data_IF_730126287084
#
_entry.id   IF_730126287084
#
_cell.length_a   1.000
_cell.length_b   1.000
_cell.length_c   1.000
_cell.angle_alpha   90.00
_cell.angle_beta   90.00
_cell.angle_gamma   90.00
#
_symmetry.space_group_name_H-M   'P 1'
#
loop_
_entity.id
_entity.type
_entity.pdbx_description
1 polymer ?
#
# COMPACT_ATOMS: atom_id res chain seq x y z
N UNK A 1 -32.71 12.42 -26.76
CA UNK A 1 -31.61 12.34 -26.64
C UNK A 1 -30.88 13.08 -25.54
N UNK A 2 -29.98 13.01 -24.85
CA UNK A 2 -29.82 13.37 -23.69
C UNK A 2 -27.95 13.43 -23.90
N UNK A 3 -26.98 14.70 -24.59
CA UNK A 3 -25.70 14.72 -24.98
C UNK A 3 -25.15 14.95 -23.74
N UNK A 4 -24.68 14.08 -23.24
CA UNK A 4 -23.07 13.96 -22.20
C UNK A 4 -22.57 14.65 -22.32
N UNK A 5 -22.03 15.68 -21.85
CA UNK A 5 -21.03 16.40 -22.11
C UNK A 5 -19.54 16.00 -21.90
N UNK A 6 -18.78 15.23 -22.17
CA UNK A 6 -17.68 15.00 -22.05
C UNK A 6 -16.68 16.14 -21.20
N UNK A 7 -16.03 15.56 -19.72
CA UNK A 7 -15.21 16.87 -19.34
C UNK A 7 -13.22 15.92 -19.15
N UNK A 8 -13.01 16.03 -19.96
CA UNK A 8 -11.89 15.68 -20.78
C UNK A 8 -11.05 17.34 -20.08
N UNK A 9 -10.48 17.54 -19.15
CA UNK A 9 -9.84 18.60 -18.36
C UNK A 9 -8.10 17.54 -18.78
N UNK A 10 -8.21 18.01 -20.24
CA UNK A 10 -6.12 17.87 -20.68
C UNK A 10 -5.59 18.92 -19.87
N UNK A 11 -4.72 18.20 -18.87
CA UNK A 11 -3.63 18.91 -18.19
C UNK A 11 -2.52 18.83 -19.10
N UNK A 12 -2.16 19.18 -19.84
CA UNK A 12 -1.10 19.35 -20.46
C UNK A 12 0.46 20.14 -19.51
N UNK A 13 1.05 18.87 -18.93
CA UNK A 13 2.44 19.28 -18.30
C UNK A 13 3.15 18.03 -18.62
N UNK A 14 4.40 18.22 -19.05
CA UNK A 14 5.29 16.98 -19.39
C UNK A 14 5.64 16.94 -17.61
N UNK A 15 4.49 15.84 -16.48
CA UNK A 15 5.11 15.57 -15.65
C UNK A 15 5.15 14.27 -15.88
N UNK A 16 6.85 13.18 -15.93
CA UNK A 16 6.35 11.87 -15.60
C UNK A 16 5.11 11.92 -14.47
N UNK A 17 4.17 11.32 -15.14
CA UNK A 17 2.95 10.74 -14.79
C UNK A 17 2.86 9.61 -13.63
N UNK A 18 3.19 10.28 -12.23
CA UNK A 18 3.51 9.48 -11.01
C UNK A 18 2.32 8.67 -11.23
N UNK A 19 2.18 6.94 -10.94
CA UNK A 19 1.31 6.11 -11.02
C UNK A 19 0.99 6.33 -9.93
N UNK A 20 -0.49 6.02 -9.42
CA UNK A 20 -0.76 6.12 -8.11
C UNK A 20 -2.43 5.82 -7.89
N UNK A 21 -1.50 3.98 -7.85
CA UNK A 21 -2.51 2.48 -7.05
C UNK A 21 -3.93 3.17 -6.90
N UNK A 22 -4.86 2.81 -7.31
CA UNK A 22 -5.87 3.12 -6.17
C UNK A 22 -6.31 1.87 -5.19
N UNK A 23 -6.62 2.68 -4.12
CA UNK A 23 -6.52 1.35 -2.85
C UNK A 23 -7.32 -0.09 -3.20
N UNK A 24 -8.86 0.04 -3.66
CA UNK A 24 -8.92 -1.52 -4.41
C UNK A 24 -7.81 -2.36 -5.63
N UNK A 25 -7.06 -1.86 -5.88
CA UNK A 25 -5.84 -2.31 -6.77
C UNK A 25 -4.92 -3.00 -6.27
N UNK A 26 -4.61 -1.67 -5.54
CA UNK A 26 -3.49 -2.45 -4.54
C UNK A 26 -3.24 -3.34 -3.29
N UNK A 27 -4.87 -3.30 -3.19
CA UNK A 27 -5.01 -4.45 -2.28
C UNK A 27 -5.33 -5.45 -2.64
N UNK A 28 -6.22 -5.71 -4.04
CA UNK A 28 -6.22 -6.79 -5.17
C UNK A 28 -4.33 -7.97 -5.13
N UNK A 29 -3.96 -6.49 -5.09
CA UNK A 29 -2.03 -7.48 -5.72
C UNK A 29 -1.84 -7.55 -4.19
N UNK A 30 -1.99 -6.97 -3.50
CA UNK A 30 -1.05 -7.18 -2.26
C UNK A 30 -1.94 -8.09 -1.17
N UNK A 31 -3.24 -8.65 -1.13
CA UNK A 31 -3.48 -8.91 -0.10
C UNK A 31 -3.00 -10.53 -0.80
N UNK A 32 -2.87 -11.22 -2.02
CA UNK A 32 -1.99 -12.54 -1.41
C UNK A 32 -0.32 -12.92 -1.37
N UNK A 33 0.20 -11.38 -0.96
CA UNK A 33 2.12 -10.94 -0.37
C UNK A 33 1.48 -11.54 1.20
N UNK A 34 0.62 -10.44 1.15
CA UNK A 34 0.22 -10.16 2.60
C UNK A 34 -0.29 -11.59 3.88
N UNK A 35 -0.84 -12.69 2.59
CA UNK A 35 -1.05 -13.47 3.55
C UNK A 35 0.32 -14.82 3.32
N UNK A 36 1.47 -14.27 3.09
CA UNK A 36 2.30 -14.83 3.05
C UNK A 36 3.97 -14.14 3.71
N UNK A 37 2.94 -13.23 4.22
CA UNK A 37 3.69 -12.00 4.95
C UNK A 37 4.21 -12.26 6.53
N UNK A 38 4.70 -11.83 6.90
CA UNK A 38 5.74 -12.04 9.04
C UNK A 38 4.50 -11.49 9.40
N UNK A 39 3.81 -12.28 10.31
CA UNK A 39 3.37 -12.17 11.57
C UNK A 39 4.12 -10.85 12.39
N UNK A 40 2.88 -9.53 12.64
CA UNK A 40 3.59 -8.85 14.41
C UNK A 40 2.83 -8.71 15.67
N UNK A 41 3.18 -8.68 16.75
CA UNK A 41 2.30 -7.99 17.33
C UNK A 41 2.72 -7.07 18.36
N UNK A 42 2.25 -5.71 18.02
CA UNK A 42 3.30 -4.36 18.73
C UNK A 42 1.99 -3.89 19.44
N UNK A 43 2.19 -2.17 19.99
CA UNK A 43 1.44 -1.54 20.64
C UNK A 43 0.76 -0.58 19.52
N UNK A 44 -0.83 -0.39 19.00
CA UNK A 44 -1.49 0.60 18.06
C UNK A 44 -2.76 1.08 18.96
N UNK A 45 -2.81 2.48 18.71
CA UNK A 45 -4.14 2.81 19.05
C UNK A 45 -5.39 2.00 18.53
N UNK A 46 -5.21 1.26 17.42
CA UNK A 46 -5.79 0.37 16.94
C UNK A 46 -5.95 -1.02 17.22
N UNK A 47 -6.87 -1.24 17.75
CA UNK A 47 -6.69 -2.83 18.10
C UNK A 47 -6.76 -4.08 17.02
N UNK A 48 -7.15 -3.54 15.97
CA UNK A 48 -7.27 -4.28 15.32
C UNK A 48 -5.48 -4.56 14.02
N UNK A 49 -4.95 -3.34 14.71
CA UNK A 49 -3.40 -3.12 14.58
C UNK A 49 -2.71 -3.45 15.44
N UNK A 50 -2.97 -4.03 16.87
CA UNK A 50 -2.22 -4.55 17.71
C UNK A 50 -1.19 -6.03 16.90
N UNK A 51 -2.55 -6.55 15.99
CA UNK A 51 -1.80 -7.49 15.42
C UNK A 51 -2.17 -7.74 13.99
N UNK A 52 -0.71 -7.39 12.96
CA UNK A 52 -0.63 -7.10 11.93
C UNK A 52 0.41 -8.24 10.98
N UNK A 53 -0.15 -8.33 9.82
CA UNK A 53 0.80 -8.88 8.52
C UNK A 53 1.54 -8.17 8.25
N UNK A 54 2.97 -8.22 7.66
CA UNK A 54 3.41 -7.41 7.39
C UNK A 54 4.82 -7.93 6.09
N UNK A 55 4.66 -7.17 4.91
CA UNK A 55 5.83 -7.67 3.64
C UNK A 55 7.05 -6.34 3.28
N UNK A 56 7.83 -6.65 3.47
CA UNK A 56 8.71 -5.94 2.91
C UNK A 56 8.16 -5.84 1.83
N UNK A 57 8.36 -3.90 1.24
CA UNK A 57 8.48 -3.86 -0.16
C UNK A 57 10.01 -4.20 -0.91
N UNK A 58 10.07 -5.41 -1.72
CA UNK A 58 10.54 -6.09 -2.56
C UNK A 58 10.33 -6.36 -3.82
N UNK A 59 11.22 -7.58 -4.47
CA UNK A 59 10.74 -7.37 -6.20
C UNK A 59 9.27 -7.71 -6.31
N UNK A 60 8.53 -8.76 -5.16
CA UNK A 60 7.24 -9.67 -5.30
C UNK A 60 6.47 -8.69 -5.55
N UNK A 61 6.32 -7.57 -4.37
CA UNK A 61 5.26 -6.51 -4.62
C UNK A 61 5.69 -5.66 -6.29
N UNK A 62 6.54 -5.74 -6.23
CA UNK A 62 6.85 -4.67 -7.70
C UNK A 62 6.04 -5.59 -8.89
N UNK A 63 6.46 -6.96 -9.02
CA UNK A 63 5.97 -7.89 -9.90
C UNK A 63 4.81 -7.51 -9.52
N UNK A 64 3.99 -7.78 -8.75
CA UNK A 64 2.41 -8.28 -8.42
C UNK A 64 1.81 -7.03 -9.33
N UNK A 65 2.27 -5.87 -8.87
CA UNK A 65 1.95 -4.61 -9.43
C UNK A 65 2.21 -4.05 -10.90
N UNK A 66 3.25 -5.10 -11.77
CA UNK A 66 3.70 -5.04 -13.00
C UNK A 66 4.97 -3.69 -13.14
N UNK A 67 5.19 -2.94 -12.21
CA UNK A 67 5.87 -2.18 -12.29
C UNK A 67 7.37 -2.72 -12.08
N UNK A 68 8.48 -1.72 -12.57
CA UNK A 68 10.06 -1.47 -12.38
C UNK A 68 10.69 -0.81 -11.56
N UNK A 69 9.55 0.35 -10.86
CA UNK A 69 10.26 0.98 -10.06
C UNK A 69 10.37 0.61 -8.21
N UNK A 70 11.15 0.98 -7.83
CA UNK A 70 11.39 0.93 -6.57
C UNK A 70 11.07 1.20 -5.66
N UNK A 71 10.37 2.25 -5.48
CA UNK A 71 9.16 2.95 -4.76
C UNK A 71 8.15 2.67 -5.96
N UNK A 72 6.17 2.40 -4.80
CA UNK A 72 5.05 2.63 -5.24
C UNK A 72 4.36 3.74 -4.41
N UNK A 73 3.17 4.52 -5.33
CA UNK A 73 2.57 5.06 -4.90
C UNK A 73 0.68 4.56 -4.72
N UNK A 74 0.47 4.68 -3.83
CA UNK A 74 -1.35 3.86 -3.86
C UNK A 74 -2.03 4.87 -2.90
N UNK A 75 -2.96 4.52 -2.73
CA UNK A 75 -4.27 5.06 -1.63
C UNK A 75 -4.65 4.28 -0.94
N UNK A 76 -4.31 4.72 0.12
CA UNK A 76 -4.34 3.31 1.55
C UNK A 76 -5.54 3.49 2.26
N UNK A 77 -5.74 2.33 2.98
CA UNK A 77 -7.68 2.13 3.45
C UNK A 77 -8.30 3.39 4.28
N UNK A 78 -7.34 4.50 4.52
CA UNK A 78 -7.91 5.54 5.03
C UNK A 78 -8.14 6.92 4.10
N UNK A 79 -7.46 6.60 2.83
CA UNK A 79 -8.13 7.46 1.63
C UNK A 79 -6.68 8.26 1.28
N UNK A 80 -5.29 7.71 1.71
CA UNK A 80 -4.03 8.98 1.94
C UNK A 80 -3.36 8.34 0.55
N UNK A 81 -2.85 9.24 -0.18
CA UNK A 81 -1.58 9.16 -1.11
C UNK A 81 -0.45 8.90 -0.31
N UNK A 82 -0.17 7.38 -0.35
CA UNK A 82 1.18 6.96 0.51
C UNK A 82 2.29 6.74 -0.63
N UNK A 83 3.12 6.79 0.10
CA UNK A 83 4.70 6.06 -0.88
C UNK A 83 5.38 4.93 -0.13
N UNK A 84 5.44 3.92 -0.92
CA UNK A 84 6.32 2.84 -0.22
C UNK A 84 8.00 2.67 -1.06
N UNK A 85 8.50 2.70 -0.50
CA UNK A 85 9.75 2.72 -1.01
C UNK A 85 10.84 1.50 -0.30
N UNK A 86 11.82 0.94 -0.71
CA UNK A 86 12.56 -0.23 0.10
C UNK A 86 13.11 -0.61 0.93
N UNK A 87 12.68 0.59 2.28
CA UNK A 87 12.91 0.86 3.58
C UNK A 87 11.27 0.51 4.26
N UNK A 88 10.20 0.26 3.62
CA UNK A 88 8.84 0.50 3.90
C UNK A 88 8.36 -1.14 4.16
N UNK A 89 7.14 -1.20 4.67
CA UNK A 89 6.59 -2.55 4.87
C UNK A 89 5.30 -1.99 4.37
N UNK A 90 4.72 -3.19 3.44
CA UNK A 90 3.49 -3.28 3.09
C UNK A 90 2.87 -3.92 4.45
N UNK A 91 1.72 -3.40 5.50
CA UNK A 91 0.97 -3.22 6.31
C UNK A 91 -0.38 -3.92 6.19
N UNK A 92 -0.76 -4.77 7.02
CA UNK A 92 -2.00 -5.23 7.27
C UNK A 92 -2.96 -5.76 8.74
N UNK A 93 -3.94 -5.20 9.48
CA UNK A 93 -4.52 -6.88 10.07
C UNK A 93 -4.75 -7.67 9.52
N UNK A 94 -4.63 -8.65 10.89
CA UNK A 94 -4.36 -9.95 10.10
C UNK A 94 -5.76 -10.42 9.62
N UNK A 95 -7.00 -9.81 9.17
CA UNK A 95 -8.10 -10.24 8.78
C UNK A 95 -8.11 -9.28 7.39
N UNK A 96 -6.55 -8.85 6.77
CA UNK A 96 -6.54 -8.15 5.64
C UNK A 96 -7.32 -7.13 4.98
N UNK A 97 -8.19 -6.57 5.70
CA UNK A 97 -9.69 -6.10 5.25
C UNK A 97 -8.71 -4.26 5.41
N UNK A 98 -7.57 -4.00 5.33
CA UNK A 98 -7.08 -2.71 5.44
C UNK A 98 -6.02 -2.86 4.63
N UNK A 99 -5.14 -2.25 4.39
CA UNK A 99 -3.57 -1.86 3.74
C UNK A 99 -3.36 -0.35 4.12
N UNK A 100 -1.73 -0.27 5.12
CA UNK A 100 -0.76 1.03 5.20
C UNK A 100 0.39 0.48 4.66
N UNK A 101 1.18 2.13 4.55
CA UNK A 101 2.47 1.52 5.06
C UNK A 101 3.07 1.49 5.77
N UNK A 102 4.00 1.04 6.89
CA UNK A 102 4.82 1.06 7.62
C UNK A 102 6.02 1.22 7.42
N UNK A 103 7.34 1.95 7.72
CA UNK A 103 8.75 2.20 8.01
C UNK A 103 9.33 1.08 8.39
N UNK A 104 10.38 0.24 7.90
CA UNK A 104 10.85 -0.27 8.59
C UNK A 104 11.37 -0.24 10.27
N UNK A 105 11.99 1.08 10.39
CA UNK A 105 12.23 1.61 12.02
C UNK A 105 10.83 1.51 12.72
N UNK A 106 10.01 2.01 12.22
CA UNK A 106 8.79 2.18 13.32
C UNK A 106 8.54 0.84 13.04
N UNK A 107 8.36 -0.11 12.48
CA UNK A 107 8.49 -1.78 12.71
C UNK A 107 8.57 -2.64 13.59
N UNK A 108 9.87 -2.12 13.54
CA UNK A 108 11.42 -2.68 14.47
C UNK A 108 10.99 -1.88 15.83
N UNK A 109 10.84 -0.66 16.30
CA UNK A 109 10.47 0.20 17.55
C UNK A 109 9.62 -0.67 18.35
N UNK A 110 8.14 -0.35 17.18
CA UNK A 110 6.91 -0.43 18.23
C UNK A 110 6.46 -2.33 17.73
N UNK A 111 6.81 -3.24 17.03
CA UNK A 111 6.13 -4.15 16.87
C UNK A 111 7.62 -5.35 16.56
N UNK A 112 6.83 -6.76 17.51
CA UNK A 112 7.62 -7.92 17.76
C UNK A 112 7.27 -8.99 16.56
N UNK A 113 8.05 -9.76 16.23
CA UNK A 113 7.71 -11.04 15.19
C UNK A 113 7.29 -11.98 16.20
N UNK A 114 6.79 -12.97 15.54
CA UNK A 114 6.02 -14.03 15.93
C UNK A 114 6.50 -14.79 15.15
#
# INVERSE_FOLDING_TARGET
>A
MKTIAAFFLFVSGIGFAMEIYPETYAMQKMIPQLEKGNRYTGSSPYEAMEHIVAVPMNANIRKALGTGDSSIHFIDSDGNTVKAGPEDYIIAPRSLSRIYVLSKRHLQEYYRGQ
#
